data_IF_560528088425
#
_entry.id   IF_560528088425
#
_cell.length_a   1.000
_cell.length_b   1.000
_cell.length_c   1.000
_cell.angle_alpha   90.00
_cell.angle_beta   90.00
_cell.angle_gamma   90.00
#
_symmetry.space_group_name_H-M   'P 1'
#
loop_
_entity.id
_entity.type
_entity.pdbx_description
1 polymer ?
#
# COMPACT_ATOMS: atom_id res chain seq x y z
N UNK A 1 22.10 1.13 3.21
CA UNK A 1 21.15 1.71 3.54
C UNK A 1 20.20 0.24 4.10
N UNK A 2 19.52 0.85 4.78
CA UNK A 2 18.38 -0.49 5.40
C UNK A 2 17.42 -0.92 4.67
N UNK A 3 16.98 -1.96 4.16
CA UNK A 3 15.77 -2.59 3.25
C UNK A 3 14.58 -2.58 4.26
N UNK A 4 13.39 -2.47 3.53
CA UNK A 4 11.82 -2.18 4.68
C UNK A 4 11.14 -3.46 3.62
N UNK A 5 10.08 -4.19 4.13
CA UNK A 5 9.29 -4.74 3.60
C UNK A 5 7.93 -4.47 4.24
N UNK A 6 7.32 -4.06 3.02
CA UNK A 6 5.29 -3.23 3.22
C UNK A 6 4.77 -4.68 2.90
N UNK A 7 3.78 -5.15 3.71
CA UNK A 7 3.67 -6.44 3.34
C UNK A 7 2.10 -5.84 3.49
N UNK A 8 1.04 -5.95 2.72
CA UNK A 8 -0.24 -5.33 2.14
C UNK A 8 -0.93 -6.87 1.86
N UNK A 9 -2.42 -6.37 1.94
CA UNK A 9 -3.45 -7.67 1.51
C UNK A 9 -4.03 -6.72 0.26
N UNK A 10 -4.54 -7.68 -1.01
CA UNK A 10 -5.15 -7.41 -1.82
C UNK A 10 -6.12 -8.83 -2.30
N UNK A 11 -7.47 -8.25 -1.93
CA UNK A 11 -8.19 -9.12 -1.98
C UNK A 11 -8.04 -10.16 -1.44
N UNK A 12 -7.65 -10.65 -0.19
CA UNK A 12 -7.04 -11.68 0.44
C UNK A 12 -6.36 -12.38 0.43
N UNK A 13 -5.45 -11.97 -0.96
CA UNK A 13 -4.08 -12.39 -0.99
C UNK A 13 -3.21 -11.48 -0.38
N UNK A 14 -1.93 -11.93 -0.01
CA UNK A 14 -0.94 -11.38 0.72
C UNK A 14 0.33 -11.06 -0.23
N UNK A 15 0.68 -9.92 -0.33
CA UNK A 15 1.90 -8.88 -1.10
C UNK A 15 2.62 -8.54 -0.40
N UNK A 16 3.82 -7.94 -1.02
CA UNK A 16 4.60 -7.72 -0.09
C UNK A 16 5.70 -6.57 -1.37
N UNK A 17 6.10 -5.43 -0.63
CA UNK A 17 6.71 -4.59 -1.60
C UNK A 17 8.08 -4.33 -0.69
N UNK A 18 9.10 -3.93 -1.38
CA UNK A 18 10.45 -3.98 -0.56
C UNK A 18 10.65 -2.47 -0.71
N UNK A 19 11.41 -1.72 0.21
CA UNK A 19 12.17 -0.43 -0.22
C UNK A 19 13.40 -0.03 0.43
N UNK A 20 14.25 0.72 0.03
CA UNK A 20 15.25 1.22 0.43
C UNK A 20 15.20 2.25 1.54
N UNK A 21 15.51 2.03 2.55
CA UNK A 21 15.41 3.70 3.67
C UNK A 21 16.24 3.41 4.41
N UNK A 22 16.72 4.73 5.18
CA UNK A 22 17.76 5.14 6.17
C UNK A 22 16.71 3.98 7.79
N UNK A 23 15.76 4.84 7.78
CA UNK A 23 14.71 4.45 8.81
C UNK A 23 13.27 3.76 8.09
N UNK A 24 13.27 3.12 9.21
CA UNK A 24 11.62 2.49 9.60
C UNK A 24 10.69 3.44 8.54
N UNK A 25 10.08 3.05 7.04
CA UNK A 25 9.14 4.54 6.53
C UNK A 25 7.67 4.08 7.64
N UNK A 26 7.04 5.45 7.57
CA UNK A 26 6.04 5.63 8.21
C UNK A 26 4.85 5.18 7.13
N UNK A 27 3.58 5.01 8.54
CA UNK A 27 2.73 4.11 7.85
C UNK A 27 2.28 5.19 6.55
N UNK A 28 1.91 6.68 6.64
CA UNK A 28 1.85 7.39 5.55
C UNK A 28 2.91 6.90 3.76
N UNK A 29 4.30 7.20 4.00
CA UNK A 29 5.11 6.47 2.98
C UNK A 29 4.88 5.07 2.78
N UNK A 30 4.02 3.79 3.50
CA UNK A 30 3.83 2.70 3.39
C UNK A 30 2.95 2.79 2.28
N UNK A 31 2.37 3.65 2.36
CA UNK A 31 0.67 3.57 2.00
C UNK A 31 0.58 4.45 0.17
N UNK A 32 1.92 5.33 0.31
CA UNK A 32 2.33 5.90 -0.80
C UNK A 32 3.08 4.61 -2.03
N UNK A 33 4.13 4.39 -0.99
CA UNK A 33 4.67 3.25 -2.11
C UNK A 33 3.86 2.21 -2.27
N UNK A 34 2.90 1.69 -2.10
CA UNK A 34 2.13 0.83 -1.96
C UNK A 34 1.26 0.91 -3.02
N UNK A 35 0.28 2.54 -2.86
CA UNK A 35 -0.19 2.84 -4.12
C UNK A 35 0.32 3.15 -5.24
N UNK A 36 1.55 3.68 -5.40
CA UNK A 36 2.63 4.16 -6.72
C UNK A 36 2.68 2.15 -7.27
N UNK A 37 2.78 1.08 -6.89
CA UNK A 37 2.94 -0.08 -6.83
C UNK A 37 1.72 -0.63 -7.24
N UNK A 38 0.82 -0.58 -6.80
CA UNK A 38 -0.50 -0.78 -7.30
C UNK A 38 -1.07 -1.00 -8.29
N UNK A 39 -1.03 1.04 -8.34
CA UNK A 39 -1.20 1.74 -9.95
C UNK A 39 -0.50 0.96 -11.14
N UNK A 40 0.57 0.38 -11.03
CA UNK A 40 1.62 -0.08 -11.81
C UNK A 40 1.06 -2.10 -12.38
N UNK A 41 1.17 -2.16 -11.36
CA UNK A 41 0.69 -3.98 -11.17
C UNK A 41 -1.23 -4.43 -11.36
N UNK A 42 -1.63 -3.27 -11.10
CA UNK A 42 -3.18 -3.56 -10.90
C UNK A 42 -4.25 -2.08 -11.57
N UNK A 43 -4.99 -2.59 -12.16
CA UNK A 43 -5.96 -1.91 -12.69
C UNK A 43 -6.74 -1.79 -11.85
N UNK A 44 -6.93 0.04 -11.73
CA UNK A 44 -8.01 0.72 -10.89
C UNK A 44 -9.41 0.08 -10.36
N UNK A 45 -10.02 -0.20 -9.54
CA UNK A 45 -11.25 -0.72 -9.72
C UNK A 45 -12.30 0.95 -10.20
N UNK A 46 -13.62 0.57 -10.72
CA UNK A 46 -14.34 1.36 -10.94
C UNK A 46 -14.65 1.95 -9.66
N UNK A 47 -14.54 3.12 -9.21
CA UNK A 47 -14.95 3.69 -7.90
C UNK A 47 -16.74 4.00 -8.34
N UNK A 48 -16.60 3.29 -7.05
CA UNK A 48 -18.32 3.21 -6.56
C UNK A 48 -19.05 4.41 -6.73
N UNK A 49 -19.97 5.04 -7.38
CA UNK A 49 -20.42 6.53 -7.70
C UNK A 49 -20.76 6.91 -5.75
N UNK A 50 -20.66 5.90 -4.53
CA UNK A 50 -20.45 6.94 -3.57
C UNK A 50 -19.34 6.44 -3.04
N UNK A 51 -18.31 7.58 -3.11
CA UNK A 51 -17.85 8.79 -2.02
C UNK A 51 -16.77 10.03 -2.47
N UNK A 52 -18.12 10.72 -2.21
CA UNK A 52 -17.41 12.08 -2.24
C UNK A 52 -16.48 13.22 -1.64
N UNK A 53 -15.88 12.14 -0.86
CA UNK A 53 -15.46 12.42 0.17
C UNK A 53 -14.51 11.48 1.01
N UNK A 54 -13.42 10.49 0.48
CA UNK A 54 -12.94 9.06 0.58
C UNK A 54 -12.05 10.38 2.03
N UNK A 55 -12.36 9.95 2.89
CA UNK A 55 -11.34 10.02 4.45
C UNK A 55 -10.47 9.27 4.69
N UNK A 56 -8.78 10.32 3.79
CA UNK A 56 -7.88 9.71 4.10
C UNK A 56 -7.24 8.52 3.24
N UNK A 57 -5.38 8.98 2.74
CA UNK A 57 -5.10 7.84 2.16
C UNK A 57 -5.13 6.16 1.77
N UNK A 58 -5.64 5.82 3.28
CA UNK A 58 -5.26 4.15 3.13
C UNK A 58 -7.29 3.64 2.72
N UNK A 59 -8.06 4.51 2.97
CA UNK A 59 -9.58 4.08 2.20
C UNK A 59 -9.26 4.61 0.84
N UNK A 60 -8.72 5.28 0.24
CA UNK A 60 -8.44 4.95 -1.30
C UNK A 60 -7.44 3.63 -1.68
N UNK A 61 -6.76 3.77 -1.49
CA UNK A 61 -5.82 2.24 -1.32
C UNK A 61 -7.22 1.03 -1.74
N UNK A 62 -8.17 0.99 -0.42
CA UNK A 62 -8.90 0.18 -0.38
C UNK A 62 -10.03 0.06 -1.27
N UNK A 63 -10.60 1.59 -1.43
CA UNK A 63 -11.59 1.54 -2.42
C UNK A 63 -10.69 1.52 -4.16
N UNK A 64 -10.39 1.62 -4.57
CA UNK A 64 -9.30 2.27 -6.20
C UNK A 64 -8.81 0.64 -5.99
N UNK A 65 -7.97 -0.06 -4.92
CA UNK A 65 -7.57 -1.22 -5.57
C UNK A 65 -7.65 -2.56 -4.79
N UNK A 66 -8.29 -2.47 -4.12
CA UNK A 66 -8.43 -3.51 -2.66
C UNK A 66 -7.60 -3.95 -2.08
N UNK A 67 -6.75 -2.77 -1.50
CA UNK A 67 -5.61 -3.11 -0.71
C UNK A 67 -5.54 -2.45 0.36
N UNK A 68 -5.03 -3.32 1.56
CA UNK A 68 -5.19 -3.05 3.16
C UNK A 68 -3.33 -3.57 3.30
N UNK A 69 -2.83 -2.47 4.12
CA UNK A 69 -1.57 -2.62 4.30
C UNK A 69 -1.89 -3.01 5.91
N UNK A 70 -0.76 -4.16 6.11
CA UNK A 70 -1.08 -4.79 7.09
C UNK A 70 0.23 -5.15 8.49
N UNK A 71 1.23 -4.24 7.21
CA UNK A 71 2.49 -4.33 8.29
C UNK A 71 3.86 -3.66 7.86
N UNK A 72 5.08 -2.95 8.22
CA UNK A 72 5.99 -2.54 7.52
C UNK A 72 7.02 -3.72 8.75
N UNK A 73 8.39 -4.03 7.79
CA UNK A 73 9.37 -4.98 8.68
C UNK A 73 10.38 -4.79 8.03
N UNK A 74 11.45 -5.16 8.55
CA UNK A 74 13.22 -4.88 8.06
C UNK A 74 13.37 -6.20 6.89
N UNK A 75 13.55 -6.01 6.14
CA UNK A 75 14.45 -6.79 5.59
C UNK A 75 15.66 -7.10 6.03
N UNK A 76 15.91 -7.96 7.08
CA UNK A 76 17.07 -8.72 7.61
C UNK A 76 17.47 -9.61 6.62
N UNK A 77 18.69 -9.65 5.54
CA UNK A 77 19.01 -10.75 4.75
C UNK A 77 20.46 -11.41 5.72
#
# INVERSE_FOLDING_TARGET
MAKWIITFNKDGNTAMITTESAEKPGMEQAIELVREEAAKRYEPLEPTNQDEGLEGPAQDLLQRYGVTITGISESSD
#
